data_IF_877775309165
#
_entry.id   IF_877775309165
#
_cell.length_a   1.000
_cell.length_b   1.000
_cell.length_c   1.000
_cell.angle_alpha   90.00
_cell.angle_beta   90.00
_cell.angle_gamma   90.00
#
_symmetry.space_group_name_H-M   'P 1'
#
loop_
_entity.id
_entity.type
_entity.pdbx_description
1 polymer ?
#
# COMPACT_ATOMS: atom_id res chain seq x y z
N UNK A 1 26.41 62.22 3.13
CA UNK A 1 27.97 61.71 3.35
C UNK A 1 27.83 61.23 1.75
N UNK A 2 28.81 60.95 1.15
CA UNK A 2 29.22 60.23 0.03
C UNK A 2 28.29 59.35 -1.01
N UNK A 3 28.41 59.95 -2.11
CA UNK A 3 29.13 59.71 -3.04
C UNK A 3 28.38 58.40 -4.39
N UNK A 4 28.24 58.93 -5.44
CA UNK A 4 29.18 58.61 -6.70
C UNK A 4 28.42 56.75 -7.33
N UNK A 5 27.67 56.88 -8.66
CA UNK A 5 28.37 56.25 -10.05
C UNK A 5 26.86 55.41 -10.45
N UNK A 6 27.01 55.50 -11.66
CA UNK A 6 26.63 54.98 -12.78
C UNK A 6 27.69 53.91 -12.74
N UNK A 7 26.77 52.66 -13.29
CA UNK A 7 27.33 51.72 -14.40
C UNK A 7 26.26 50.82 -15.24
N UNK A 8 26.46 50.65 -16.51
CA UNK A 8 25.46 50.10 -17.64
C UNK A 8 26.62 48.41 -17.66
N UNK A 9 26.39 47.77 -17.97
CA UNK A 9 26.63 46.18 -18.62
C UNK A 9 25.96 44.81 -18.07
N UNK A 10 25.19 43.95 -18.70
CA UNK A 10 25.52 43.41 -20.30
C UNK A 10 26.02 42.64 -19.66
N UNK A 11 25.30 41.25 -20.85
CA UNK A 11 25.32 39.45 -19.94
C UNK A 11 27.14 39.29 -20.10
N UNK A 12 27.01 38.02 -19.25
CA UNK A 12 28.14 37.16 -19.60
C UNK A 12 27.93 35.65 -18.76
N UNK A 13 27.47 34.98 -19.81
CA UNK A 13 27.46 33.65 -20.23
C UNK A 13 28.82 33.43 -19.49
N UNK A 14 29.36 32.18 -18.35
CA UNK A 14 30.45 31.23 -18.40
C UNK A 14 29.97 30.19 -17.57
N UNK A 15 30.34 29.14 -17.83
CA UNK A 15 30.19 27.64 -17.70
C UNK A 15 31.36 27.30 -16.19
N UNK A 16 30.32 26.76 -15.17
CA UNK A 16 31.02 26.64 -14.05
C UNK A 16 30.38 25.52 -13.36
N UNK A 17 30.56 24.00 -13.34
CA UNK A 17 30.03 22.97 -12.49
C UNK A 17 29.77 23.43 -11.32
N UNK A 18 28.76 23.09 -10.35
CA UNK A 18 29.29 21.80 -9.00
C UNK A 18 27.69 21.94 -8.92
N UNK A 19 27.77 20.05 -8.47
CA UNK A 19 27.24 19.86 -7.60
C UNK A 19 25.24 20.00 -6.87
N UNK A 20 24.93 19.77 -7.96
CA UNK A 20 23.31 19.57 -7.54
C UNK A 20 23.51 17.88 -7.15
N UNK A 21 23.35 18.04 -5.90
CA UNK A 21 23.26 17.06 -4.69
C UNK A 21 22.43 15.97 -5.40
N UNK A 22 23.25 14.71 -5.86
CA UNK A 22 22.90 13.87 -5.79
C UNK A 22 21.85 13.81 -4.29
N UNK A 23 20.97 13.43 -4.45
CA UNK A 23 19.75 12.46 -3.33
C UNK A 23 20.50 11.63 -2.95
N UNK A 24 21.65 11.32 -2.57
CA UNK A 24 21.95 9.93 -2.04
C UNK A 24 20.37 9.67 -0.64
N UNK A 25 19.80 8.39 -2.02
CA UNK A 25 19.22 7.73 -1.45
C UNK A 25 19.36 7.40 -0.57
N UNK A 26 19.51 7.02 0.65
CA UNK A 26 20.36 6.27 1.55
C UNK A 26 19.34 4.78 1.90
N UNK A 27 19.45 4.18 0.78
CA UNK A 27 18.26 2.65 0.57
C UNK A 27 18.56 2.08 2.10
N UNK A 28 18.26 2.45 3.22
CA UNK A 28 18.28 1.51 4.35
C UNK A 28 16.85 1.18 4.38
N UNK A 29 16.23 1.58 3.92
CA UNK A 29 14.67 0.69 3.69
C UNK A 29 14.86 -1.05 2.91
N UNK A 30 14.11 -2.27 2.89
CA UNK A 30 14.10 -3.29 2.29
C UNK A 30 13.30 -2.73 0.63
N UNK A 31 12.49 -2.01 0.66
CA UNK A 31 11.89 -1.74 -0.43
C UNK A 31 11.96 -0.67 -0.92
N UNK A 32 12.10 -0.01 -2.33
CA UNK A 32 11.91 0.96 -3.11
C UNK A 32 10.82 1.70 -2.33
N UNK A 33 10.64 3.08 -2.62
CA UNK A 33 9.79 3.75 -2.41
C UNK A 33 8.75 4.63 -3.60
N UNK A 34 7.69 4.16 -3.48
CA UNK A 34 6.34 3.88 -4.35
C UNK A 34 4.62 3.34 -4.16
N UNK A 35 4.18 3.61 -4.79
CA UNK A 35 2.75 2.91 -4.63
C UNK A 35 2.60 1.37 -5.49
N UNK A 36 2.30 0.30 -4.71
CA UNK A 36 1.91 -0.73 -5.27
C UNK A 36 0.68 -1.55 -5.11
N UNK A 37 0.33 -2.01 -5.69
CA UNK A 37 -0.92 -2.86 -6.17
C UNK A 37 -0.55 -4.70 -5.87
N UNK A 38 -1.42 -5.12 -4.94
CA UNK A 38 -1.35 -6.73 -5.66
C UNK A 38 -2.26 -7.04 -5.30
N UNK A 39 -2.31 -8.49 -6.15
CA UNK A 39 -3.59 -9.47 -5.83
C UNK A 39 -3.49 -10.73 -5.34
N UNK A 40 -4.33 -11.14 -4.75
CA UNK A 40 -4.28 -12.50 -3.63
C UNK A 40 -4.74 -13.56 -5.18
N UNK A 41 -4.42 -14.97 -4.95
CA UNK A 41 -5.69 -16.06 -5.15
C UNK A 41 -6.57 -15.74 -5.12
N UNK A 42 -7.56 -16.63 -6.14
CA UNK A 42 -8.91 -16.69 -5.50
C UNK A 42 -9.83 -17.74 -4.62
N UNK A 43 -9.76 -17.53 -3.77
CA UNK A 43 -10.81 -17.84 -2.52
C UNK A 43 -11.46 -18.99 -3.23
N UNK A 44 -11.87 -20.33 -2.12
CA UNK A 44 -13.36 -21.52 -2.68
C UNK A 44 -14.23 -20.37 -3.11
N UNK A 45 -14.61 -19.26 -2.84
CA UNK A 45 -15.91 -18.87 -3.43
C UNK A 45 -15.64 -17.74 -4.49
N UNK A 46 -14.50 -18.30 -5.23
CA UNK A 46 -13.50 -17.30 -6.20
C UNK A 46 -13.64 -15.67 -6.53
N UNK A 47 -14.05 -14.98 -4.86
CA UNK A 47 -13.11 -14.08 -4.60
C UNK A 47 -11.96 -13.68 -4.36
N UNK A 48 -11.61 -12.45 -4.06
CA UNK A 48 -9.62 -12.46 -3.78
C UNK A 48 -10.09 -11.09 -3.20
N UNK A 49 -8.73 -10.94 -2.40
CA UNK A 49 -8.24 -9.86 -2.24
C UNK A 49 -7.23 -8.75 -2.89
N UNK A 50 -7.14 -7.35 -2.87
CA UNK A 50 -6.16 -6.93 -3.25
C UNK A 50 -6.02 -5.89 -2.36
N UNK A 51 -4.69 -5.36 -2.33
CA UNK A 51 -3.62 -4.60 -1.36
C UNK A 51 -3.01 -3.46 -2.11
N UNK A 52 -3.50 -2.23 -2.06
CA UNK A 52 -2.70 -1.41 -2.58
C UNK A 52 -1.88 -0.85 -1.39
N UNK A 53 -0.33 -0.90 -1.45
CA UNK A 53 0.61 0.02 -0.14
C UNK A 53 1.48 0.98 -0.53
N UNK A 54 1.71 1.67 -0.03
CA UNK A 54 2.06 3.20 -0.73
C UNK A 54 3.83 3.04 0.88
N UNK A 55 4.86 2.81 -0.19
CA UNK A 55 6.34 2.68 0.58
C UNK A 55 6.66 4.22 0.71
N UNK A 56 7.63 5.21 1.83
CA UNK A 56 8.34 6.06 1.87
C UNK A 56 9.63 5.29 2.92
N UNK A 57 10.37 5.90 2.15
CA UNK A 57 11.69 5.81 3.12
C UNK A 57 11.96 4.60 3.45
N UNK A 58 11.78 3.59 2.28
CA UNK A 58 11.66 2.22 2.71
C UNK A 58 11.00 1.29 3.51
N UNK A 59 9.55 2.16 4.40
CA UNK A 59 8.47 1.86 5.09
C UNK A 59 7.47 1.81 5.09
N UNK A 60 6.54 0.83 5.01
CA UNK A 60 4.70 0.49 4.53
C UNK A 60 4.40 1.79 5.41
N UNK A 61 3.90 3.33 4.62
CA UNK A 61 3.31 3.96 5.48
C UNK A 61 1.89 4.27 5.29
N UNK A 62 1.47 3.21 4.00
CA UNK A 62 -0.08 3.48 3.91
C UNK A 62 -0.48 1.87 3.81
N UNK A 63 -1.66 1.28 3.53
CA UNK A 63 -2.01 0.00 3.25
C UNK A 63 -3.71 0.41 3.30
N UNK A 64 -3.97 -0.24 2.03
CA UNK A 64 -5.74 -0.68 2.14
C UNK A 64 -5.86 -1.80 1.87
N UNK A 65 -6.86 -2.68 2.21
CA UNK A 65 -7.58 -3.93 1.47
C UNK A 65 -8.77 -3.77 1.06
N UNK A 66 -8.60 -4.40 -0.37
CA UNK A 66 -9.97 -4.60 -1.15
C UNK A 66 -10.54 -6.00 -1.12
N UNK A 67 -12.06 -6.52 -0.41
CA UNK A 67 -12.56 -7.44 -0.51
C UNK A 67 -13.41 -7.67 -1.85
N UNK A 68 -12.51 -8.33 -2.44
CA UNK A 68 -13.69 -8.65 -4.41
C UNK A 68 -13.90 -10.31 -4.64
N UNK A 69 -15.64 -10.23 -4.41
CA UNK A 69 -16.18 -11.18 -5.17
C UNK A 69 -15.81 -11.91 -6.37
N UNK A 70 -16.53 -12.95 -6.99
CA UNK A 70 -16.45 -13.95 -7.99
C UNK A 70 -16.86 -12.68 -9.14
N UNK A 71 -17.72 -11.86 -8.94
CA UNK A 71 -18.10 -11.37 -10.21
C UNK A 71 -17.12 -9.45 -10.36
N UNK A 72 -16.14 -9.91 -9.40
CA UNK A 72 -15.69 -8.29 -9.27
C UNK A 72 -15.97 -7.28 -8.44
N UNK A 73 -16.84 -7.55 -7.50
CA UNK A 73 -17.66 -6.42 -6.91
C UNK A 73 -17.01 -6.46 -5.63
N UNK A 74 -16.42 -5.47 -4.87
CA UNK A 74 -16.43 -5.17 -3.91
C UNK A 74 -17.35 -5.64 -3.06
N UNK A 75 -17.10 -6.85 -2.26
CA UNK A 75 -17.90 -7.44 -1.28
C UNK A 75 -18.33 -6.32 0.09
N UNK A 76 -19.68 -6.22 -0.73
CA UNK A 76 -20.45 -5.03 0.61
C UNK A 76 -21.55 -6.30 1.53
N UNK A 77 -22.00 -5.37 1.78
CA UNK A 77 -23.57 -5.32 2.82
C UNK A 77 -24.42 -6.49 2.50
N UNK A 78 -24.20 -6.47 1.03
CA UNK A 78 -25.01 -8.02 0.09
C UNK A 78 -24.37 -8.90 -0.15
N UNK A 79 -23.15 -9.08 0.78
CA UNK A 79 -22.48 -10.54 0.09
C UNK A 79 -22.50 -11.42 1.36
N UNK A 80 -22.92 -12.75 0.51
CA UNK A 80 -23.72 -13.78 1.07
C UNK A 80 -25.09 -13.60 1.35
N UNK A 81 -25.71 -12.92 1.24
CA UNK A 81 -27.51 -12.55 1.44
C UNK A 81 -28.14 -13.74 0.28
N UNK A 82 -27.40 -14.00 -0.88
CA UNK A 82 -28.00 -15.00 -2.04
C UNK A 82 -27.91 -16.32 -1.65
N UNK A 83 -27.16 -16.69 -0.26
CA UNK A 83 -27.03 -17.81 0.63
C UNK A 83 -28.51 -18.09 0.98
N UNK A 84 -28.75 -17.36 1.47
CA UNK A 84 -30.43 -17.72 2.27
C UNK A 84 -30.04 -17.99 3.82
N UNK A 85 -29.28 -18.33 4.26
CA UNK A 85 -28.20 -18.73 5.09
C UNK A 85 -28.04 -17.66 6.28
N UNK A 86 -28.92 -17.68 7.10
CA UNK A 86 -28.70 -16.46 8.48
C UNK A 86 -27.01 -16.96 9.09
N UNK A 87 -26.25 -18.01 8.93
CA UNK A 87 -25.60 -18.69 9.71
C UNK A 87 -24.10 -17.90 8.54
N UNK A 88 -24.36 -18.79 7.03
CA UNK A 88 -23.45 -17.72 6.34
C UNK A 88 -22.82 -16.66 6.33
N UNK A 89 -24.52 -16.05 5.61
CA UNK A 89 -24.36 -14.25 5.90
C UNK A 89 -23.74 -13.99 7.06
N UNK A 90 -23.91 -14.17 8.52
CA UNK A 90 -23.42 -13.81 9.67
C UNK A 90 -21.59 -14.15 9.35
N UNK A 91 -21.55 -15.60 8.84
CA UNK A 91 -19.57 -15.07 9.45
C UNK A 91 -19.09 -14.85 7.95
N UNK A 92 -20.29 -14.54 6.61
CA UNK A 92 -19.57 -13.75 5.75
C UNK A 92 -19.10 -12.31 5.94
N UNK A 93 -20.08 -11.19 6.72
CA UNK A 93 -20.22 -10.41 6.70
C UNK A 93 -19.11 -9.72 8.10
N UNK A 94 -19.13 -10.72 8.51
CA UNK A 94 -18.27 -11.01 10.27
C UNK A 94 -16.67 -10.90 9.54
N UNK A 95 -16.30 -11.95 8.48
CA UNK A 95 -15.46 -12.01 8.22
C UNK A 95 -14.96 -9.99 7.35
N UNK A 96 -15.90 -9.93 6.70
CA UNK A 96 -15.23 -8.67 5.41
C UNK A 96 -15.33 -7.33 6.40
N UNK A 97 -16.10 -7.31 7.48
CA UNK A 97 -15.68 -6.46 8.98
C UNK A 97 -14.61 -6.80 9.86
N UNK A 98 -13.75 -7.56 9.85
CA UNK A 98 -12.22 -8.25 10.73
C UNK A 98 -11.66 -7.85 10.26
N UNK A 99 -11.65 -8.02 8.72
CA UNK A 99 -10.79 -8.19 7.83
C UNK A 99 -10.26 -6.36 7.55
N UNK A 100 -10.79 -5.75 7.56
CA UNK A 100 -10.83 -3.95 7.81
C UNK A 100 -9.69 -3.92 8.48
N UNK A 101 -9.17 -4.56 9.94
CA UNK A 101 -7.86 -4.23 10.72
C UNK A 101 -6.52 -4.59 10.07
N UNK A 102 -6.45 -5.44 9.67
CA UNK A 102 -5.22 -5.59 8.65
C UNK A 102 -4.42 -4.48 8.21
N UNK A 103 -4.78 -3.53 7.13
CA UNK A 103 -3.91 -2.96 6.78
C UNK A 103 -3.68 -2.21 8.14
N UNK A 104 -3.85 -1.37 9.06
CA UNK A 104 -3.70 -0.93 10.27
C UNK A 104 -2.30 -1.66 10.79
N UNK A 105 -2.86 -2.81 10.93
CA UNK A 105 -2.03 -3.59 11.77
C UNK A 105 -0.58 -3.72 10.67
N UNK A 106 -0.55 -4.02 9.54
CA UNK A 106 0.61 -4.06 8.94
C UNK A 106 1.63 -2.45 8.73
N UNK A 107 0.56 -1.52 8.77
CA UNK A 107 1.65 -0.15 8.89
C UNK A 107 2.13 0.00 10.14
N UNK A 108 1.36 -0.66 11.36
CA UNK A 108 1.81 -0.55 12.63
C UNK A 108 3.48 -1.49 13.03
N UNK A 109 2.93 -2.77 11.98
CA UNK A 109 4.32 -3.83 12.09
C UNK A 109 5.31 -3.67 11.15
N UNK A 110 4.74 -2.85 9.79
CA UNK A 110 5.78 -3.06 9.33
C UNK A 110 6.27 -3.98 8.54
N UNK A 111 5.56 -5.29 8.66
CA UNK A 111 5.81 -7.15 8.51
C UNK A 111 4.71 -7.39 8.18
N UNK A 112 4.02 -8.20 7.38
CA UNK A 112 3.19 -8.86 7.40
C UNK A 112 3.07 -9.97 7.88
N UNK A 113 4.12 -10.85 8.23
CA UNK A 113 4.36 -11.79 9.16
C UNK A 113 4.27 -11.67 10.45
N UNK A 114 4.11 -10.48 11.36
CA UNK A 114 3.95 -10.07 12.57
C UNK A 114 2.34 -9.23 12.75
N UNK A 115 1.75 -9.47 11.49
CA UNK A 115 0.33 -8.63 11.57
C UNK A 115 -0.26 -10.32 12.07
N UNK A 116 -1.37 -9.84 13.40
CA UNK A 116 -1.89 -11.18 14.38
C UNK A 116 -3.34 -11.32 13.44
N UNK A 117 -3.58 -12.21 13.15
CA UNK A 117 -4.48 -13.01 12.71
C UNK A 117 -5.91 -12.81 13.37
N UNK A 118 -6.66 -12.60 12.68
CA UNK A 118 -8.45 -12.48 13.81
C UNK A 118 -9.07 -13.44 13.68
N UNK A 119 -9.64 -13.51 14.78
CA UNK A 119 -10.90 -14.66 14.36
C UNK A 119 -11.74 -14.24 13.72
N UNK A 120 -11.95 -15.38 12.82
CA UNK A 120 -13.48 -14.98 11.77
C UNK A 120 -13.51 -14.41 10.19
N UNK A 121 -11.58 -14.30 10.66
CA UNK A 121 -10.97 -13.47 9.23
C UNK A 121 -9.65 -14.37 8.93
N UNK A 122 -9.38 -15.37 9.24
CA UNK A 122 -8.60 -16.44 8.81
C UNK A 122 -8.30 -16.33 7.29
N UNK A 123 -9.13 -16.76 6.91
CA UNK A 123 -9.01 -16.57 5.34
C UNK A 123 -8.39 -15.29 4.71
N UNK A 124 -9.11 -14.08 4.99
CA UNK A 124 -9.13 -12.81 4.68
C UNK A 124 -7.39 -12.68 4.88
N UNK A 125 -6.78 -12.94 5.89
CA UNK A 125 -5.60 -13.14 6.20
C UNK A 125 -4.38 -13.64 5.52
N UNK A 126 -4.76 -14.48 5.00
CA UNK A 126 -3.94 -15.43 4.32
C UNK A 126 -3.89 -14.91 2.38
N UNK A 127 -5.10 -14.21 2.51
CA UNK A 127 -5.26 -13.45 1.10
C UNK A 127 -4.53 -12.47 0.74
N UNK A 128 -4.52 -11.52 2.38
CA UNK A 128 -4.31 -10.14 2.50
C UNK A 128 -2.85 -10.35 2.73
N UNK A 129 -2.20 -11.51 3.20
CA UNK A 129 -0.88 -11.49 3.54
C UNK A 129 -0.21 -11.90 1.66
N UNK A 130 -1.14 -12.54 0.95
CA UNK A 130 -0.40 -12.77 -0.65
C UNK A 130 -0.59 -11.69 -1.04
N UNK A 131 -1.45 -10.70 -1.28
CA UNK A 131 -1.69 -9.76 -1.85
C UNK A 131 -0.62 -8.78 -1.09
N UNK A 132 -0.36 -8.13 -0.37
CA UNK A 132 0.48 -7.73 0.14
C UNK A 132 2.04 -8.24 -0.04
N UNK A 133 2.44 -9.70 -0.04
CA UNK A 133 3.71 -10.35 -0.36
C UNK A 133 3.83 -9.76 -2.10
N UNK A 134 2.83 -10.07 -2.68
CA UNK A 134 2.17 -9.47 -4.69
C UNK A 134 2.70 -7.94 -4.25
N UNK A 135 2.18 -7.17 -4.34
CA UNK A 135 2.70 -5.47 -3.96
C UNK A 135 4.12 -5.57 -3.73
N UNK A 136 4.43 -5.91 -2.47
CA UNK A 136 6.29 -6.08 -1.95
C UNK A 136 6.82 -6.49 -3.00
N UNK A 137 6.88 -7.38 -3.32
CA UNK A 137 7.16 -8.43 -4.54
C UNK A 137 8.14 -7.01 -5.82
N UNK A 138 7.04 -6.48 -6.62
CA UNK A 138 7.53 -5.03 -7.19
C UNK A 138 8.21 -4.01 -6.86
N UNK A 139 8.22 -3.68 -5.30
CA UNK A 139 8.64 -2.80 -4.50
C UNK A 139 10.42 -3.47 -4.09
N UNK A 140 10.79 -4.70 -4.50
CA UNK A 140 12.42 -5.26 -4.50
C UNK A 140 13.06 -4.60 -5.98
N UNK A 141 14.14 -4.41 -5.46
CA UNK A 141 15.29 -4.32 -6.18
C UNK A 141 15.75 -4.90 -7.66
#
# INVERSE_FOLDING_TARGET
MKKFLVTTVAAVLLLGGCQGKTTENTDTGTWKDGSYHGVSSNDDWGGHVEADITIENGMIVAAELHNIDKDNNEKGEDYGKDTGNPGLIKIAQDAIKNAQDYPKQLVSTNDIEQVEVISGATNSYDLFKEAVNNALSQAKE
#
